data_IF_562413234717
#
_entry.id   IF_562413234717
#
_cell.length_a   1.000
_cell.length_b   1.000
_cell.length_c   1.000
_cell.angle_alpha   90.00
_cell.angle_beta   90.00
_cell.angle_gamma   90.00
#
_symmetry.space_group_name_H-M   'P 1'
#
loop_
_entity.id
_entity.type
_entity.pdbx_description
1 polymer ?
#
# COMPACT_ATOMS: atom_id res chain seq x y z
N UNK A 1 43.82 14.09 -30.71
CA UNK A 1 44.00 13.34 -29.76
C UNK A 1 42.53 12.98 -29.15
N UNK A 2 41.92 11.29 -29.13
CA UNK A 2 40.04 10.63 -29.79
C UNK A 2 40.57 10.10 -28.17
N UNK A 3 38.95 10.19 -27.81
CA UNK A 3 38.76 9.51 -26.44
C UNK A 3 38.09 8.38 -26.48
N UNK A 4 37.78 7.37 -26.12
CA UNK A 4 37.46 5.92 -26.04
C UNK A 4 36.22 5.98 -26.13
N UNK A 5 34.87 5.18 -26.85
CA UNK A 5 33.77 5.29 -26.80
C UNK A 5 33.54 4.28 -25.96
N UNK A 6 32.44 4.26 -24.84
CA UNK A 6 31.85 3.40 -24.27
C UNK A 6 30.64 2.46 -24.85
N UNK A 7 30.71 1.41 -25.52
CA UNK A 7 29.66 0.54 -25.87
C UNK A 7 29.19 0.24 -24.50
N UNK A 8 27.57 0.17 -24.55
CA UNK A 8 26.95 -0.07 -23.75
C UNK A 8 25.71 -0.96 -24.40
N UNK A 9 26.01 -2.23 -24.28
CA UNK A 9 24.97 -3.62 -24.75
C UNK A 9 23.33 -3.35 -24.07
N UNK A 10 22.99 -3.31 -24.72
CA UNK A 10 21.56 -3.41 -24.35
C UNK A 10 21.02 -4.94 -23.69
N UNK A 11 20.10 -4.55 -23.13
CA UNK A 11 19.15 -6.03 -22.59
C UNK A 11 18.27 -6.61 -24.03
N UNK A 12 18.30 -7.77 -23.82
CA UNK A 12 17.16 -7.85 -25.42
C UNK A 12 15.30 -7.93 -25.33
N UNK A 13 14.62 -7.24 -26.25
CA UNK A 13 13.20 -6.63 -25.75
C UNK A 13 12.37 -7.96 -25.76
N UNK A 14 12.12 -8.52 -24.41
CA UNK A 14 10.80 -9.37 -24.28
C UNK A 14 9.57 -8.36 -24.30
N UNK A 15 9.25 -8.83 -25.47
CA UNK A 15 8.35 -8.70 -26.74
C UNK A 15 6.91 -8.82 -25.81
N UNK A 16 5.77 -7.60 -25.83
CA UNK A 16 4.74 -8.87 -25.08
C UNK A 16 3.74 -7.29 -25.33
N UNK A 17 2.66 -7.66 -26.07
CA UNK A 17 1.77 -6.12 -26.03
C UNK A 17 0.93 -6.71 -25.62
N UNK A 18 0.67 -5.38 -24.71
CA UNK A 18 -0.90 -4.91 -24.68
C UNK A 18 -0.75 -2.87 -24.39
N UNK A 19 -1.63 -2.88 -25.18
CA UNK A 19 -2.24 -1.62 -24.98
C UNK A 19 -2.63 -0.66 -23.76
N UNK A 20 -2.44 -0.12 -23.32
CA UNK A 20 -3.51 0.68 -22.15
C UNK A 20 -1.88 1.98 -22.07
N UNK A 21 -2.33 3.05 -22.47
CA UNK A 21 -2.76 4.65 -21.95
C UNK A 21 -1.23 4.72 -20.87
N UNK A 22 -0.25 5.54 -20.90
CA UNK A 22 -0.13 6.47 -19.75
C UNK A 22 -0.77 6.94 -18.66
N UNK A 23 -0.73 5.96 -17.50
CA UNK A 23 -1.38 5.75 -16.27
C UNK A 23 0.21 6.14 -15.23
N UNK A 24 -0.02 7.27 -14.59
CA UNK A 24 1.15 7.15 -13.42
C UNK A 24 1.15 6.29 -12.56
N UNK A 25 2.74 6.02 -12.45
CA UNK A 25 3.02 5.24 -11.76
C UNK A 25 2.16 5.31 -9.99
N UNK A 26 0.78 4.83 -9.64
CA UNK A 26 0.28 4.47 -8.39
C UNK A 26 1.32 4.04 -7.89
N UNK A 27 1.89 4.30 -6.45
CA UNK A 27 2.82 3.10 -5.91
C UNK A 27 2.03 1.67 -5.66
N UNK A 28 2.02 0.98 -6.67
CA UNK A 28 1.94 -0.47 -6.55
C UNK A 28 2.30 -1.67 -5.04
N UNK A 29 1.86 -1.18 -4.47
CA UNK A 29 2.04 -2.21 -3.25
C UNK A 29 1.93 -3.50 -3.13
N UNK A 30 2.51 -3.77 -4.40
CA UNK A 30 2.71 -5.33 -4.19
C UNK A 30 3.35 -6.23 -3.70
N UNK A 31 2.71 -6.28 -3.04
CA UNK A 31 3.46 -7.01 -1.52
C UNK A 31 2.02 -8.14 -1.28
N UNK A 32 2.28 -9.04 -2.07
CA UNK A 32 1.19 -9.99 -1.86
C UNK A 32 1.74 -10.57 -0.58
N UNK A 33 1.05 -10.18 0.89
CA UNK A 33 0.79 -10.39 2.14
C UNK A 33 -0.34 -11.32 2.49
N UNK A 34 0.29 -12.48 2.39
CA UNK A 34 -0.41 -14.29 2.45
C UNK A 34 -1.54 -13.76 3.49
N UNK A 35 -2.60 -14.38 3.33
CA UNK A 35 -3.97 -13.83 4.04
C UNK A 35 -3.44 -14.50 5.79
N UNK A 36 -2.85 -13.37 6.18
CA UNK A 36 -2.57 -13.36 7.82
C UNK A 36 -2.65 -12.11 8.46
N UNK A 37 -3.32 -12.51 9.56
CA UNK A 37 -3.74 -11.77 10.72
C UNK A 37 -2.74 -10.41 10.17
N UNK A 38 -3.49 -9.03 10.28
CA UNK A 38 -2.61 -7.68 10.10
C UNK A 38 -1.55 -7.99 11.41
N UNK A 39 -0.52 -7.23 11.30
CA UNK A 39 -0.02 -6.77 12.64
C UNK A 39 -0.26 -5.58 12.83
N UNK A 40 -0.90 -5.60 14.24
CA UNK A 40 -2.10 -3.95 14.76
C UNK A 40 -0.45 -3.60 16.13
N UNK A 41 -0.73 -2.79 16.44
CA UNK A 41 -0.09 -1.76 17.70
C UNK A 41 -1.12 -2.38 18.86
N UNK A 42 -1.34 -2.36 19.82
CA UNK A 42 -1.99 -2.53 21.03
C UNK A 42 -3.47 -1.58 21.03
N UNK A 43 -2.79 -0.42 20.75
CA UNK A 43 -4.23 0.89 20.23
C UNK A 43 -4.80 0.22 19.24
N UNK A 44 -4.26 0.22 18.09
CA UNK A 44 -4.73 -0.07 16.93
C UNK A 44 -6.02 -0.92 16.97
N UNK A 45 -5.47 -1.85 17.88
CA UNK A 45 -6.53 -3.51 18.11
C UNK A 45 -6.95 -3.10 19.20
N UNK A 46 -6.87 -2.48 20.33
CA UNK A 46 -8.23 -1.93 21.31
C UNK A 46 -9.48 -1.24 20.40
N UNK A 47 -8.85 -0.26 19.42
CA UNK A 47 -9.97 0.81 18.71
C UNK A 47 -10.85 -0.21 17.79
N UNK A 48 -10.27 -1.04 16.83
CA UNK A 48 -10.58 -1.62 16.41
C UNK A 48 -11.90 -2.91 16.61
N UNK A 49 -11.44 -3.37 18.29
CA UNK A 49 -12.52 -4.14 19.08
C UNK A 49 -13.40 -3.13 19.79
N UNK A 50 -13.13 -1.96 19.73
CA UNK A 50 -13.85 -1.49 20.39
C UNK A 50 -15.21 -0.68 19.26
N UNK A 51 -15.18 -0.81 17.86
CA UNK A 51 -15.66 -0.29 17.01
C UNK A 51 -16.52 -1.80 16.07
N UNK A 52 -16.36 -3.00 16.80
CA UNK A 52 -16.98 -4.09 16.34
C UNK A 52 -16.26 -4.24 15.19
N UNK A 53 -14.75 -4.38 14.52
CA UNK A 53 -14.08 -4.46 13.73
C UNK A 53 -13.06 -5.18 13.83
N UNK A 54 -13.54 -6.66 13.10
CA UNK A 54 -12.80 -7.62 12.86
C UNK A 54 -11.24 -7.45 12.27
N UNK A 55 -10.32 -8.66 12.71
CA UNK A 55 -9.10 -8.07 12.56
C UNK A 55 -9.14 -8.27 10.60
N UNK A 56 -10.09 -9.41 10.25
CA UNK A 56 -10.23 -9.73 8.84
C UNK A 56 -10.64 -8.42 7.15
N UNK A 57 -11.33 -7.17 8.46
CA UNK A 57 -11.61 -6.70 7.59
C UNK A 57 -10.66 -5.29 7.71
N UNK A 58 -9.70 -5.09 8.66
CA UNK A 58 -8.57 -4.29 8.52
C UNK A 58 -7.75 -4.94 7.41
N UNK A 59 -7.75 -6.52 7.19
CA UNK A 59 -6.84 -6.86 6.52
C UNK A 59 -7.27 -6.84 4.96
N UNK A 60 -8.31 -6.87 4.81
CA UNK A 60 -9.26 -6.82 3.77
C UNK A 60 -9.30 -5.36 3.00
N UNK A 61 -9.18 -3.63 4.14
CA UNK A 61 -8.64 -2.44 3.81
C UNK A 61 -7.54 -2.54 3.29
N UNK A 62 -6.54 -3.16 3.31
CA UNK A 62 -5.48 -3.01 3.52
C UNK A 62 -5.04 -3.66 1.86
N UNK A 63 -5.27 -4.80 2.28
CA UNK A 63 -5.41 -5.69 0.41
C UNK A 63 -5.75 -4.90 -0.62
N UNK A 64 -6.81 -4.42 -0.48
CA UNK A 64 -8.19 -3.96 -1.32
C UNK A 64 -8.27 -2.48 -0.95
N UNK A 65 -8.18 -1.68 -0.67
CA UNK A 65 -8.29 0.06 -0.52
C UNK A 65 -9.03 0.12 -1.64
N UNK A 66 -10.18 1.68 -1.35
CA UNK A 66 -10.55 2.11 -2.21
C UNK A 66 -10.26 3.25 -3.05
N UNK A 67 -9.32 3.61 -1.58
CA UNK A 67 -8.42 4.78 -1.45
C UNK A 67 -7.29 4.61 -0.70
N UNK A 68 -5.92 5.11 -0.99
CA UNK A 68 -4.80 5.00 -0.78
C UNK A 68 -4.06 6.47 -0.63
N UNK A 69 -4.24 7.10 0.44
CA UNK A 69 -3.04 8.44 0.83
C UNK A 69 -2.17 8.12 1.54
N UNK A 70 -0.74 8.78 1.04
CA UNK A 70 0.61 8.80 2.14
C UNK A 70 0.39 9.62 3.59
N UNK A 71 0.43 9.59 4.74
CA UNK A 71 0.48 10.76 4.87
C UNK A 71 1.34 11.93 4.89
N UNK A 72 1.06 13.36 4.96
CA UNK A 72 1.59 13.96 4.42
C UNK A 72 2.77 14.78 5.45
N UNK A 73 2.51 14.53 6.65
CA UNK A 73 3.28 14.47 7.82
C UNK A 73 4.22 13.84 7.69
N UNK A 74 4.20 12.36 7.93
CA UNK A 74 4.82 11.08 7.89
C UNK A 74 4.77 10.28 6.60
N UNK A 75 5.54 10.39 5.69
CA UNK A 75 5.49 9.85 4.40
C UNK A 75 5.50 8.34 4.20
N UNK A 76 6.31 8.11 5.62
CA UNK A 76 6.49 6.39 6.07
C UNK A 76 5.29 5.65 6.81
N UNK A 77 3.94 6.51 6.44
CA UNK A 77 2.94 5.99 6.88
C UNK A 77 1.62 5.97 5.59
N UNK A 78 0.68 4.96 5.52
CA UNK A 78 -0.09 5.38 4.76
C UNK A 78 -1.49 5.21 5.32
N UNK A 79 -2.59 5.72 4.90
CA UNK A 79 -3.78 5.68 5.00
C UNK A 79 -4.33 4.64 3.92
N UNK A 80 -5.09 3.73 4.38
CA UNK A 80 -5.90 3.02 3.51
C UNK A 80 -7.20 3.25 4.00
N UNK A 81 -8.28 3.32 3.16
CA UNK A 81 -9.25 3.50 3.32
C UNK A 81 -10.50 2.59 2.27
N UNK A 82 -11.58 2.06 3.03
CA UNK A 82 -12.85 1.08 2.21
C UNK A 82 -13.46 1.79 2.86
N UNK A 83 -14.59 1.96 2.31
CA UNK A 83 -16.41 2.62 2.91
C UNK A 83 -15.81 3.91 3.81
N UNK A 84 -16.49 2.96 4.94
CA UNK A 84 -16.41 3.84 6.37
C UNK A 84 -14.82 3.87 7.04
N UNK A 85 -14.24 2.55 6.86
CA UNK A 85 -13.32 1.81 7.46
C UNK A 85 -11.85 2.75 6.95
N UNK A 86 -11.05 3.56 7.70
CA UNK A 86 -9.68 4.00 7.68
C UNK A 86 -8.54 3.30 8.48
N UNK A 87 -7.96 2.78 7.60
CA UNK A 87 -6.53 2.02 8.34
C UNK A 87 -4.83 2.85 8.38
N UNK A 88 -4.32 3.29 9.15
CA UNK A 88 -3.37 3.87 9.10
C UNK A 88 -2.23 2.72 9.45
N UNK A 89 -0.93 2.30 8.41
CA UNK A 89 0.10 1.82 8.65
C UNK A 89 1.24 2.13 8.54
N UNK A 90 2.36 1.64 9.13
CA UNK A 90 3.81 1.94 8.77
C UNK A 90 4.40 1.69 7.42
N UNK A 91 5.04 1.81 7.29
CA UNK A 91 5.70 1.27 5.80
C UNK A 91 6.47 -0.32 5.89
N UNK A 92 6.22 -0.76 7.24
CA UNK A 92 6.63 -2.43 7.59
C UNK A 92 5.54 -3.42 7.53
N UNK A 93 4.44 -2.40 6.92
CA UNK A 93 2.55 -2.78 7.12
C UNK A 93 2.10 -3.11 8.59
N UNK A 94 2.83 -2.60 9.57
CA UNK A 94 2.14 -2.45 10.82
C UNK A 94 0.79 -1.13 11.18
N UNK A 95 -0.38 -1.82 11.50
CA UNK A 95 -1.47 -1.12 11.71
C UNK A 95 -1.11 -0.47 12.75
N UNK A 96 -1.20 1.29 12.67
CA UNK A 96 -0.95 1.85 13.76
C UNK A 96 -2.61 2.70 14.46
N UNK A 97 -3.40 2.74 13.47
CA UNK A 97 -4.62 3.05 13.55
C UNK A 97 -5.57 2.57 12.83
N UNK A 98 -6.87 2.41 13.32
CA UNK A 98 -8.16 1.92 13.13
C UNK A 98 -9.16 3.23 13.44
N UNK A 99 -10.22 3.96 12.20
CA UNK A 99 -10.65 4.27 12.40
C UNK A 99 -11.90 4.50 11.51
N UNK A 100 -13.24 4.84 12.14
CA UNK A 100 -14.26 4.73 11.15
C UNK A 100 -15.29 5.85 11.29
N UNK A 101 -15.18 6.43 9.79
CA UNK A 101 -15.80 7.65 9.57
C UNK A 101 -17.26 7.55 9.28
N UNK A 102 -18.44 8.46 10.23
CA UNK A 102 -19.84 8.44 9.74
C UNK A 102 -20.05 7.78 11.30
N UNK A 103 -19.37 8.10 12.55
CA UNK A 103 -20.24 8.01 13.76
C UNK A 103 -20.06 9.26 14.79
#
# INVERSE_FOLDING_TARGET
MTAPQLVFLAPPPTGGDHDATADVPAPRHSGGRTAGTPRMTRGARTAAAGMGVPASDVQRCIDAPDDTDPDRDVPSRTHFRRGDLVVLAAADGTVLRVERRGR
#
